data_IF_574298376739
#
_entry.id   IF_574298376739
#
_cell.length_a   1.000
_cell.length_b   1.000
_cell.length_c   1.000
_cell.angle_alpha   90.00
_cell.angle_beta   90.00
_cell.angle_gamma   90.00
#
_symmetry.space_group_name_H-M   'P 1'
#
loop_
_entity.id
_entity.type
_entity.pdbx_description
1 polymer ?
#
# COMPACT_ATOMS: atom_id res chain seq x y z
N UNK A 1 -14.84 7.54 25.79
CA UNK A 1 -14.28 7.29 25.21
C UNK A 1 -14.39 7.81 23.27
N UNK A 2 -13.48 8.63 23.07
CA UNK A 2 -13.42 9.62 21.42
C UNK A 2 -13.90 8.86 20.11
N UNK A 3 -14.79 9.81 19.92
CA UNK A 3 -15.32 9.03 18.13
C UNK A 3 -14.11 8.47 17.64
N UNK A 4 -14.44 7.02 17.06
CA UNK A 4 -13.36 6.51 16.16
C UNK A 4 -12.62 5.80 17.04
N UNK A 5 -12.18 5.29 18.12
CA UNK A 5 -11.51 5.10 19.13
C UNK A 5 -12.52 3.82 20.01
N UNK A 6 -11.30 3.25 20.24
CA UNK A 6 -11.85 1.50 20.98
C UNK A 6 -10.64 0.94 22.02
N UNK A 7 -10.67 1.03 23.40
CA UNK A 7 -10.00 0.33 23.96
C UNK A 7 -9.82 -1.20 23.93
N UNK A 8 -8.60 -2.01 23.61
CA UNK A 8 -8.75 -3.25 23.73
C UNK A 8 -7.82 -3.63 24.40
N UNK A 9 -7.64 -5.19 25.27
CA UNK A 9 -6.35 -5.59 25.84
C UNK A 9 -5.70 -6.28 25.18
N UNK A 10 -4.46 -6.52 25.56
CA UNK A 10 -3.64 -7.72 25.38
C UNK A 10 -3.57 -8.67 26.05
N UNK A 11 -2.94 -10.01 25.76
CA UNK A 11 -3.46 -10.90 26.95
C UNK A 11 -2.43 -11.05 28.67
N UNK A 12 -1.65 -10.27 28.15
CA UNK A 12 -0.43 -9.65 29.30
C UNK A 12 -1.47 -8.20 30.08
N UNK A 13 -2.60 -8.10 29.73
CA UNK A 13 -3.17 -6.89 30.59
C UNK A 13 -3.12 -5.76 30.04
N UNK A 14 -2.22 -5.49 29.06
CA UNK A 14 -1.70 -4.14 28.56
C UNK A 14 -2.87 -3.69 27.63
N UNK A 15 -3.66 -2.02 28.08
CA UNK A 15 -4.32 -1.34 27.32
C UNK A 15 -3.92 -0.90 25.79
N UNK A 16 -4.18 -0.83 25.09
CA UNK A 16 -4.22 -0.56 23.99
C UNK A 16 -5.40 0.32 23.28
N UNK A 17 -5.45 1.37 22.02
CA UNK A 17 -6.60 1.63 21.65
C UNK A 17 -6.54 1.60 20.03
N UNK A 18 -7.61 1.05 19.28
CA UNK A 18 -7.67 0.94 18.39
C UNK A 18 -8.65 2.09 17.54
N UNK A 19 -8.23 2.51 16.16
CA UNK A 19 -8.77 3.40 15.60
C UNK A 19 -9.40 2.61 14.15
N UNK A 20 -11.13 3.51 13.99
CA UNK A 20 -11.77 2.64 13.20
C UNK A 20 -12.36 3.68 12.75
N UNK A 21 -12.85 3.61 11.25
CA UNK A 21 -13.72 4.77 10.44
C UNK A 21 -14.95 3.96 9.81
N UNK A 22 -15.61 4.70 9.79
CA UNK A 22 -17.06 4.06 8.38
C UNK A 22 -17.08 4.86 7.66
N UNK A 23 -16.92 4.37 6.08
CA UNK A 23 -16.85 5.09 5.25
C UNK A 23 -17.20 4.92 4.14
N UNK A 24 -19.16 5.24 3.02
CA UNK A 24 -19.58 4.91 2.19
C UNK A 24 -20.00 3.08 2.79
N UNK A 25 -20.62 3.30 3.95
CA UNK A 25 -20.76 1.81 4.56
C UNK A 25 -20.01 0.80 4.57
N UNK A 26 -18.30 1.17 4.31
CA UNK A 26 -17.30 0.42 5.10
C UNK A 26 -17.04 0.82 6.22
N UNK A 27 -16.70 -0.51 7.11
CA UNK A 27 -16.22 -0.56 8.19
C UNK A 27 -14.09 -0.78 8.08
N UNK A 28 -13.64 0.59 8.31
CA UNK A 28 -11.86 0.33 8.28
C UNK A 28 -10.94 0.46 9.50
N UNK A 29 -10.66 -0.43 9.82
CA UNK A 29 -9.28 -0.21 11.05
C UNK A 29 -8.09 0.60 10.24
N UNK A 30 -7.90 1.73 11.47
CA UNK A 30 -6.50 2.62 10.63
C UNK A 30 -5.70 2.25 11.51
N UNK A 31 -5.78 1.17 12.58
CA UNK A 31 -4.33 0.90 13.12
C UNK A 31 -4.81 0.58 14.68
N UNK A 32 -3.70 0.47 15.05
CA UNK A 32 -3.82 0.24 16.69
C UNK A 32 -2.46 1.30 17.54
N UNK A 33 -2.65 1.60 18.75
CA UNK A 33 -1.82 2.94 19.05
C UNK A 33 -2.18 2.34 20.24
N UNK A 34 -0.83 3.13 21.49
CA UNK A 34 -0.76 2.64 22.82
C UNK A 34 -1.52 3.72 23.35
N UNK A 35 -1.87 4.73 22.79
CA UNK A 35 -3.06 6.18 24.13
C UNK A 35 -3.99 6.24 22.69
N UNK A 36 -4.83 6.97 23.75
CA UNK A 36 -6.47 7.14 22.77
C UNK A 36 -6.19 8.39 22.04
N UNK A 37 -5.47 9.65 22.82
CA UNK A 37 -4.89 10.68 21.81
C UNK A 37 -4.59 10.29 20.09
N UNK A 38 -3.59 9.59 20.47
CA UNK A 38 -2.87 9.26 18.84
C UNK A 38 -3.74 8.66 17.86
N UNK A 39 -4.76 7.43 18.70
CA UNK A 39 -5.82 6.77 17.96
C UNK A 39 -6.90 7.85 16.88
N UNK A 40 -7.04 8.91 18.25
CA UNK A 40 -8.24 9.58 17.70
C UNK A 40 -7.75 10.25 16.40
N UNK A 41 -6.44 10.89 17.10
CA UNK A 41 -5.62 11.65 15.88
C UNK A 41 -5.31 11.06 14.52
N UNK A 42 -5.53 9.52 14.16
CA UNK A 42 -5.39 9.01 13.36
C UNK A 42 -6.98 9.00 12.80
N UNK A 43 -7.92 9.00 13.63
CA UNK A 43 -9.49 8.95 13.23
C UNK A 43 -9.38 10.21 12.54
N UNK A 44 -9.29 11.27 13.18
CA UNK A 44 -9.11 12.79 12.75
C UNK A 44 -8.69 13.56 10.97
N UNK A 45 -7.12 12.81 10.83
CA UNK A 45 -6.40 12.16 10.02
C UNK A 45 -7.22 11.68 9.00
N UNK A 46 -7.60 10.22 8.91
CA UNK A 46 -8.40 9.29 8.18
C UNK A 46 -9.83 10.30 7.38
N UNK A 47 -10.37 11.34 8.41
CA UNK A 47 -11.60 11.99 8.09
C UNK A 47 -11.02 13.26 7.36
N UNK A 48 -10.07 13.74 7.54
CA UNK A 48 -9.51 14.75 6.73
C UNK A 48 -9.37 14.61 5.02
N UNK A 49 -8.75 13.38 4.83
CA UNK A 49 -8.30 12.58 3.84
C UNK A 49 -9.68 12.30 2.91
N UNK A 50 -10.27 12.06 3.97
CA UNK A 50 -12.12 11.63 3.24
C UNK A 50 -12.88 12.59 2.91
N UNK A 51 -12.82 14.12 3.45
CA UNK A 51 -13.33 14.87 3.32
C UNK A 51 -12.46 16.19 2.39
N UNK A 52 -11.55 16.09 2.40
CA UNK A 52 -11.09 17.30 1.55
C UNK A 52 -10.33 16.79 0.38
N UNK A 53 -10.49 16.91 -0.43
CA UNK A 53 -10.11 16.86 -2.21
C UNK A 53 -8.89 17.49 -2.75
N UNK A 54 -8.42 18.38 -1.40
CA UNK A 54 -7.33 19.03 -1.75
C UNK A 54 -6.41 17.81 -1.02
N UNK A 55 -6.40 17.14 -0.01
CA UNK A 55 -5.67 15.76 -0.15
C UNK A 55 -5.13 15.44 -1.39
N UNK A 56 -4.06 15.04 -1.82
CA UNK A 56 -3.59 14.23 -2.73
C UNK A 56 -2.76 13.55 -2.01
N UNK A 57 -2.37 12.30 -2.99
CA UNK A 57 -0.50 11.72 -2.88
C UNK A 57 0.41 12.37 -2.98
N UNK A 58 0.26 13.69 -3.45
CA UNK A 58 1.00 14.35 -3.73
C UNK A 58 1.79 15.43 -2.49
N UNK A 59 0.73 15.55 -1.63
CA UNK A 59 0.54 16.69 -0.58
C UNK A 59 0.69 15.34 1.18
N UNK A 60 0.48 14.15 0.71
CA UNK A 60 -0.42 13.38 1.75
C UNK A 60 0.50 13.59 2.83
N UNK A 61 1.80 13.67 2.89
CA UNK A 61 2.93 13.35 4.01
C UNK A 61 2.34 14.57 5.13
N UNK A 62 1.97 15.82 4.06
CA UNK A 62 2.23 17.20 5.62
C UNK A 62 0.70 16.96 5.98
N UNK A 63 0.07 15.80 5.87
CA UNK A 63 -1.60 15.43 6.40
C UNK A 63 -1.61 14.40 7.32
N UNK A 64 -0.82 13.71 7.33
CA UNK A 64 -0.71 12.33 8.33
C UNK A 64 0.46 12.75 9.29
N UNK A 65 0.38 12.11 10.68
CA UNK A 65 1.29 11.90 11.30
C UNK A 65 1.16 10.69 12.34
N UNK A 66 -0.03 10.46 12.68
CA UNK A 66 -0.31 8.88 13.39
C UNK A 66 -1.24 7.65 12.14
N UNK A 67 -2.16 8.22 11.52
CA UNK A 67 -2.36 7.32 9.96
C UNK A 67 -1.00 6.91 9.54
N UNK A 68 -1.02 5.77 8.77
CA UNK A 68 0.22 4.91 8.56
C UNK A 68 0.15 5.43 6.76
N UNK A 69 1.11 5.35 5.93
CA UNK A 69 0.86 6.25 5.02
C UNK A 69 0.10 5.02 3.92
N UNK A 70 0.44 3.36 3.83
CA UNK A 70 -0.19 2.50 3.91
C UNK A 70 -1.56 3.05 3.64
N UNK A 71 -2.32 3.05 4.96
CA UNK A 71 -3.51 3.28 5.06
C UNK A 71 -4.01 4.62 4.48
N UNK A 72 -3.33 5.28 4.58
CA UNK A 72 -3.69 6.62 3.74
C UNK A 72 -3.75 6.37 2.30
N UNK A 73 -2.62 5.51 1.80
CA UNK A 73 -2.58 5.25 -0.04
C UNK A 73 -4.47 4.38 -0.23
N UNK A 74 -4.64 3.79 0.71
CA UNK A 74 -5.68 2.97 0.73
C UNK A 74 -7.18 3.81 0.65
N UNK A 75 -7.17 4.50 1.73
CA UNK A 75 -8.03 6.11 1.84
C UNK A 75 -8.14 6.42 0.55
N UNK A 76 -7.32 7.26 0.33
CA UNK A 76 -7.46 8.09 -1.29
C UNK A 76 -7.50 7.48 -2.29
N UNK A 77 -7.71 6.23 -2.68
CA UNK A 77 -7.85 5.58 -3.29
C UNK A 77 -9.03 4.93 -3.44
N UNK A 78 -9.89 4.68 -1.95
CA UNK A 78 -11.28 4.09 -2.08
C UNK A 78 -12.28 5.72 -2.39
N UNK A 79 -11.62 6.55 -1.54
CA UNK A 79 -12.09 8.00 -1.78
C UNK A 79 -12.66 8.64 -3.13
N UNK A 80 -11.23 8.56 -4.06
CA UNK A 80 -11.14 8.84 -5.57
C UNK A 80 -11.99 7.55 -6.89
N UNK A 81 -11.43 6.41 -6.82
CA UNK A 81 -11.53 5.38 -7.54
C UNK A 81 -12.55 4.30 -6.69
N UNK A 82 -13.61 4.40 -5.61
CA UNK A 82 -14.41 3.49 -4.93
C UNK A 82 -14.06 2.09 -5.17
N UNK A 83 -12.81 2.18 -5.23
CA UNK A 83 -12.71 0.71 -4.61
C UNK A 83 -11.58 0.76 -3.40
N UNK A 84 -11.48 -0.10 -2.55
CA UNK A 84 -10.76 -0.28 -1.05
C UNK A 84 -10.25 -1.42 -1.43
N UNK A 85 -8.98 -1.29 -1.24
CA UNK A 85 -7.58 -2.58 -1.36
C UNK A 85 -7.03 -2.55 0.20
N UNK A 86 -6.52 -3.58 0.21
CA UNK A 86 -5.79 -3.38 2.26
C UNK A 86 -4.50 -3.21 2.09
N UNK A 87 -3.98 -3.58 0.13
CA UNK A 87 -2.85 -3.09 0.13
C UNK A 87 -2.53 -1.62 -0.19
N UNK A 88 -1.29 -1.16 -0.03
CA UNK A 88 -1.43 0.47 -0.55
C UNK A 88 -1.38 0.61 -2.21
N UNK A 89 -2.57 0.13 -2.80
CA UNK A 89 -2.36 0.60 -4.52
C UNK A 89 -3.50 1.56 -4.21
N UNK A 90 -3.09 2.40 -5.40
CA UNK A 90 -3.47 3.68 -5.87
C UNK A 90 -4.08 3.54 -7.83
N UNK A 91 -5.28 3.32 -8.13
CA UNK A 91 -5.71 3.23 -9.48
C UNK A 91 -5.61 4.05 -10.55
N UNK A 92 -4.89 4.22 -11.54
CA UNK A 92 -4.85 4.96 -12.69
C UNK A 92 -4.93 4.77 -13.75
N UNK A 93 -5.12 5.63 -14.59
CA UNK A 93 -5.65 5.28 -16.13
C UNK A 93 -4.75 3.90 -16.71
N UNK A 94 -5.71 2.64 -16.57
CA UNK A 94 -4.78 1.56 -17.76
C UNK A 94 -4.37 1.23 -17.06
N UNK A 95 -3.19 1.32 -15.70
CA UNK A 95 -2.54 0.95 -14.92
C UNK A 95 -2.55 1.30 -13.13
N UNK A 96 -2.07 0.74 -12.17
CA UNK A 96 -1.98 1.02 -10.77
C UNK A 96 -0.30 0.95 -10.25
N UNK A 97 -0.52 2.51 -9.22
CA UNK A 97 0.38 2.01 -8.83
C UNK A 97 0.54 1.40 -7.10
N UNK A 98 1.48 0.63 -6.70
CA UNK A 98 1.70 0.34 -5.67
C UNK A 98 3.01 0.74 -4.64
N UNK A 99 2.74 1.39 -3.72
CA UNK A 99 3.66 1.84 -2.65
C UNK A 99 4.07 1.18 -1.79
N UNK A 100 5.09 0.90 -1.69
CA UNK A 100 5.77 0.04 -1.00
C UNK A 100 6.14 0.95 0.22
N UNK A 101 6.90 2.33 -0.07
CA UNK A 101 6.64 3.31 0.93
C UNK A 101 6.66 4.47 0.06
N UNK A 102 6.58 5.45 0.92
CA UNK A 102 6.17 6.92 0.36
C UNK A 102 7.28 7.58 -0.87
N UNK A 103 8.01 6.86 -0.51
CA UNK A 103 9.33 6.91 -1.72
C UNK A 103 9.41 6.14 -2.49
N UNK A 104 8.90 5.24 -2.77
CA UNK A 104 9.12 4.02 -3.78
C UNK A 104 7.75 3.81 -4.46
N UNK A 105 7.48 4.05 -5.49
CA UNK A 105 6.07 3.52 -6.35
C UNK A 105 6.58 2.91 -7.02
N UNK A 106 5.83 1.61 -6.75
CA UNK A 106 5.90 0.83 -8.72
C UNK A 106 4.72 0.87 -9.00
N UNK A 107 4.85 0.56 -10.28
CA UNK A 107 3.69 0.30 -11.29
C UNK A 107 3.58 -1.03 -12.28
N UNK A 108 2.22 -1.52 -12.01
CA UNK A 108 1.97 -2.72 -12.60
C UNK A 108 0.22 -2.73 -13.85
N UNK A 109 0.70 -3.28 -14.66
CA UNK A 109 -0.21 -3.29 -15.34
C UNK A 109 -1.63 -3.66 -14.88
N UNK A 110 -2.70 -3.27 -15.27
CA UNK A 110 -4.16 -3.52 -14.83
C UNK A 110 -4.53 -5.20 -14.69
N UNK A 111 -3.90 -6.03 -15.53
CA UNK A 111 -4.09 -6.84 -15.52
C UNK A 111 -3.61 -7.94 -14.34
N UNK A 112 -2.69 -7.24 -13.70
CA UNK A 112 -1.70 -7.66 -12.33
C UNK A 112 -2.47 -7.52 -11.27
N UNK A 113 -3.67 -6.57 -11.00
CA UNK A 113 -4.41 -5.74 -10.13
C UNK A 113 -4.54 -6.89 -9.25
N UNK A 114 -4.98 -7.96 -9.02
CA UNK A 114 -6.15 -8.86 -8.68
C UNK A 114 -5.31 -10.13 -7.81
N UNK A 115 -3.82 -10.06 -8.22
CA UNK A 115 -2.83 -10.63 -7.80
C UNK A 115 -2.31 -10.00 -6.84
N UNK A 116 -2.08 -8.63 -6.72
CA UNK A 116 -0.95 -7.65 -5.76
C UNK A 116 -2.73 -6.98 -4.95
N UNK A 117 -3.43 -6.89 -5.17
CA UNK A 117 -4.40 -6.80 -3.86
C UNK A 117 -4.62 -7.84 -3.24
N UNK A 118 -4.38 -9.16 -3.43
CA UNK A 118 -4.34 -10.46 -2.39
C UNK A 118 -3.28 -10.63 -1.68
N UNK A 119 -1.83 -9.86 -2.66
CA UNK A 119 -0.38 -10.22 -1.99
C UNK A 119 0.39 -9.07 -1.51
N UNK A 120 0.52 -9.24 -0.47
CA UNK A 120 1.67 -7.81 0.12
C UNK A 120 3.05 -8.18 -0.41
N UNK A 121 3.47 -7.07 -1.55
CA UNK A 121 4.86 -7.18 -1.72
C UNK A 121 5.83 -6.35 -0.71
N UNK A 122 6.54 -7.20 -0.65
CA UNK A 122 7.76 -7.00 0.95
C UNK A 122 9.61 -7.00 -0.13
N UNK A 123 10.06 -6.10 0.65
CA UNK A 123 11.95 -5.71 0.02
C UNK A 123 12.28 -6.36 1.03
N UNK A 124 13.68 -7.29 0.79
CA UNK A 124 14.61 -7.89 1.21
C UNK A 124 15.85 -7.49 0.81
N UNK A 125 17.05 -7.24 1.34
CA UNK A 125 18.36 -6.95 0.16
C UNK A 125 17.90 -6.49 -1.14
N UNK A 126 17.17 -5.10 -1.52
CA UNK A 126 16.78 -4.94 -2.62
C UNK A 126 16.00 -5.69 -3.82
N UNK A 127 15.77 -7.15 -2.97
CA UNK A 127 14.87 -7.62 -4.09
C UNK A 127 13.35 -7.65 -3.48
N UNK A 128 12.34 -7.60 -4.31
CA UNK A 128 10.86 -7.45 -4.34
C UNK A 128 10.53 -9.14 -4.08
N UNK A 129 9.62 -9.12 -3.53
CA UNK A 129 9.06 -10.70 -3.32
C UNK A 129 7.55 -10.39 -2.99
N UNK A 130 6.81 -11.31 -3.13
CA UNK A 130 5.67 -12.09 -2.38
C UNK A 130 5.47 -13.37 -1.24
N UNK A 131 4.68 -13.41 -0.10
CA UNK A 131 5.04 -14.79 0.51
C UNK A 131 3.85 -15.55 0.15
N UNK A 132 3.72 -16.63 -0.15
CA UNK A 132 2.53 -17.85 -0.60
C UNK A 132 3.13 -18.94 0.00
N UNK A 133 1.81 -19.12 1.28
CA UNK A 133 1.92 -20.72 1.28
C UNK A 133 3.44 -21.08 1.40
N UNK A 134 3.95 -20.52 2.62
CA UNK A 134 5.06 -20.40 3.14
C UNK A 134 6.20 -20.25 2.37
N UNK A 135 6.12 -19.71 1.21
CA UNK A 135 7.15 -19.69 0.13
C UNK A 135 7.46 -18.05 -0.59
N UNK A 136 8.62 -17.46 -0.48
CA UNK A 136 8.67 -16.30 -1.11
C UNK A 136 9.08 -16.25 -2.57
N UNK A 137 8.31 -15.43 -3.63
CA UNK A 137 8.72 -15.37 -5.07
C UNK A 137 9.15 -14.12 -5.03
N UNK A 138 9.95 -14.39 -6.05
CA UNK A 138 10.38 -12.71 -6.77
C UNK A 138 8.84 -11.98 -7.36
N UNK A 139 9.04 -10.85 -7.57
CA UNK A 139 7.71 -10.56 -8.19
C UNK A 139 8.08 -10.52 -9.94
N UNK A 140 9.28 -10.55 -10.10
CA UNK A 140 10.44 -10.56 -11.57
C UNK A 140 9.90 -12.47 -12.10
N UNK A 141 9.31 -13.53 -11.13
CA UNK A 141 9.35 -14.46 -11.62
C UNK A 141 7.53 -14.63 -12.76
N UNK A 142 6.99 -13.28 -12.69
CA UNK A 142 5.37 -13.39 -13.03
C UNK A 142 5.83 -12.83 -14.94
N UNK A 143 7.27 -12.34 -14.82
CA UNK A 143 7.85 -11.86 -16.41
C UNK A 143 8.61 -12.98 -17.20
N UNK A 144 8.81 -13.99 -16.32
CA UNK A 144 9.76 -15.12 -16.49
C UNK A 144 11.02 -14.93 -16.52
N UNK A 145 11.04 -14.18 -15.51
CA UNK A 145 12.83 -13.68 -15.49
C UNK A 145 13.29 -14.18 -14.05
N UNK A 146 14.40 -14.98 -14.81
CA UNK A 146 15.52 -15.76 -13.06
C UNK A 146 15.61 -14.79 -12.07
N UNK A 147 16.08 -15.77 -10.78
CA UNK A 147 15.88 -14.64 -9.38
C UNK A 147 17.57 -14.42 -9.88
N UNK A 148 18.32 -15.08 -10.45
CA UNK A 148 19.98 -14.85 -10.41
C UNK A 148 20.08 -13.49 -11.58
N UNK A 149 18.90 -13.74 -12.25
CA UNK A 149 19.24 -12.41 -13.68
C UNK A 149 19.60 -10.92 -12.90
N UNK A 150 20.31 -10.44 -14.26
CA UNK A 150 20.72 -9.27 -13.93
C UNK A 150 20.24 -7.73 -14.86
N UNK A 151 19.82 -6.78 -14.12
CA UNK A 151 19.12 -5.59 -15.50
C UNK A 151 20.64 -5.36 -16.03
N UNK A 152 19.91 -5.18 -17.08
CA UNK A 152 20.62 -4.41 -18.16
C UNK A 152 21.72 -5.71 -18.72
N UNK A 153 22.12 -7.25 -18.68
CA UNK A 153 22.06 -8.12 -19.30
C UNK A 153 21.54 -9.24 -19.92
N UNK A 154 20.50 -9.60 -19.02
CA UNK A 154 19.63 -10.39 -18.90
C UNK A 154 17.87 -9.97 -18.91
N UNK A 155 17.44 -8.85 -18.63
CA UNK A 155 16.49 -8.42 -18.84
C UNK A 155 16.53 -6.24 -18.65
N UNK A 156 16.01 -5.60 -19.03
CA UNK A 156 15.99 -4.29 -19.29
C UNK A 156 14.88 -3.23 -18.84
N UNK A 157 14.64 -2.35 -18.44
CA UNK A 157 13.40 -1.76 -18.37
C UNK A 157 13.66 -0.33 -19.61
N UNK A 158 12.76 -0.53 -20.29
CA UNK A 158 12.70 0.27 -21.59
C UNK A 158 13.00 1.58 -21.11
N UNK A 159 12.01 2.93 -20.26
CA UNK A 159 11.80 3.65 -19.79
C UNK A 159 13.12 4.34 -18.57
N UNK A 160 13.92 3.30 -18.33
CA UNK A 160 15.05 3.46 -16.99
C UNK A 160 14.52 3.39 -15.86
N UNK A 161 13.12 3.73 -15.89
CA UNK A 161 12.83 3.30 -14.43
C UNK A 161 12.33 1.85 -13.70
N UNK A 162 13.72 1.52 -12.82
CA UNK A 162 13.28 -0.07 -12.20
C UNK A 162 12.54 -0.36 -11.11
N UNK A 163 11.28 0.62 -10.94
CA UNK A 163 9.64 0.28 -10.47
C UNK A 163 8.96 0.14 -11.47
N UNK A 164 8.88 0.54 -12.89
CA UNK A 164 7.67 0.45 -14.01
C UNK A 164 7.62 -0.95 -14.20
N UNK A 165 7.23 -1.99 -13.31
CA UNK A 165 6.58 -2.89 -13.62
C UNK A 165 5.79 -3.68 -14.49
N UNK A 166 5.07 -2.40 -15.63
CA UNK A 166 4.29 -2.94 -17.03
C UNK A 166 5.09 -3.70 -17.66
N UNK A 167 4.50 -4.83 -18.47
CA UNK A 167 4.59 -5.93 -19.53
C UNK A 167 5.27 -4.85 -20.80
N UNK A 168 4.91 -3.93 -20.73
CA UNK A 168 5.37 -2.79 -22.36
C UNK A 168 6.50 -2.32 -21.68
N UNK A 169 7.13 -2.52 -20.52
CA UNK A 169 8.02 -1.56 -20.25
C UNK A 169 9.75 -2.75 -19.93
N UNK A 170 9.29 -3.72 -19.97
CA UNK A 170 10.28 -5.15 -19.67
C UNK A 170 10.61 -5.93 -21.19
N UNK A 171 11.83 -6.22 -20.78
CA UNK A 171 12.35 -6.34 -22.01
C UNK A 171 12.94 -7.84 -21.20
N UNK A 172 12.81 -8.93 -21.70
CA UNK A 172 13.17 -10.53 -21.19
C UNK A 172 14.76 -10.48 -22.40
N UNK A 173 15.66 -10.70 -22.04
CA UNK A 173 16.76 -10.68 -23.07
C UNK A 173 17.47 -12.22 -23.07
N UNK A 174 17.31 -12.96 -22.09
CA UNK A 174 18.02 -13.98 -21.91
C UNK A 174 17.11 -15.31 -21.64
#
# INVERSE_FOLDING_TARGET
MQTGVYSAQKKDGTVYYRANITYQTKHISLGSFSSEEDAHSAYLEACNLLENEAVTLFNIHSQIRHLSFDKAVCLLNFRDNHLYFHNPIYLRKGYFSYFLSDDMELKFDIDDLFYYAGHRIQKRQGHLFVSDYGMQYSILSRYGIKPYAVTGRDYLFFNGDTHDFRYSNILNIN
#
